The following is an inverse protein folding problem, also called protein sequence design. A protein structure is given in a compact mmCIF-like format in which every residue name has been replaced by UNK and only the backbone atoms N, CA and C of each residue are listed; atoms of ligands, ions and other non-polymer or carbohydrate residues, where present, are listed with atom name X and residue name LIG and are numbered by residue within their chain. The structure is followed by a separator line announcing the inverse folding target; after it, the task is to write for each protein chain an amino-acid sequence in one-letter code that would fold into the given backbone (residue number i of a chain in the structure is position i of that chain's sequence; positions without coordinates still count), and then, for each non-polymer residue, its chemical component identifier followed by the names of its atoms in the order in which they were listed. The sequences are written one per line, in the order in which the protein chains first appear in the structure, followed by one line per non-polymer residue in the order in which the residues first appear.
data_IF_215546291718
#
_entry.id   IF_215546291718
#
_cell.length_a   1.000
_cell.length_b   1.000
_cell.length_c   1.000
_cell.angle_alpha   90.00
_cell.angle_beta   90.00
_cell.angle_gamma   90.00
#
_symmetry.space_group_name_H-M   'P 1'
#
loop_
_entity.id
_entity.type
_entity.pdbx_description
1 polymer ?
#
# COMPACT_ATOMS: atom_id res chain seq x y z
N UNK A 1 -12.09 21.34 9.83
CA UNK A 1 -12.85 19.32 10.82
C UNK A 1 -13.89 20.54 11.43
N UNK A 2 -13.80 20.93 12.18
CA UNK A 2 -15.05 21.50 13.62
C UNK A 2 -16.34 21.49 12.45
N UNK A 3 -16.33 22.35 11.52
CA UNK A 3 -17.42 23.00 11.20
C UNK A 3 -17.93 21.17 10.00
N UNK A 4 -16.77 20.59 9.68
CA UNK A 4 -17.59 19.50 8.56
C UNK A 4 -18.04 18.26 9.66
N UNK A 5 -17.54 18.53 10.81
CA UNK A 5 -18.43 17.44 12.19
C UNK A 5 -19.48 18.22 12.29
N UNK A 6 -20.14 19.29 12.83
CA UNK A 6 -21.24 19.79 12.99
C UNK A 6 -22.22 19.82 11.98
N UNK A 7 -21.35 19.96 11.08
CA UNK A 7 -23.15 19.77 9.73
C UNK A 7 -23.30 18.51 9.25
N UNK A 8 -22.44 17.61 9.19
CA UNK A 8 -22.32 16.29 8.37
C UNK A 8 -22.16 15.01 9.36
N UNK A 9 -23.05 15.62 10.83
CA UNK A 9 -23.52 14.50 11.67
C UNK A 9 -22.53 13.61 12.21
N UNK A 10 -20.95 13.95 11.98
CA UNK A 10 -20.16 13.68 13.08
C UNK A 10 -20.41 12.23 14.25
N UNK A 11 -20.43 12.84 15.11
CA UNK A 11 -21.07 12.58 16.32
C UNK A 11 -21.50 11.47 15.97
N UNK A 12 -23.31 11.66 15.74
CA UNK A 12 -23.45 10.43 15.79
C UNK A 12 -23.15 9.49 14.76
N UNK A 13 -22.62 9.53 14.04
CA UNK A 13 -22.03 8.61 13.13
C UNK A 13 -20.70 7.60 14.02
N UNK A 14 -19.84 8.87 14.72
CA UNK A 14 -18.69 8.61 15.24
C UNK A 14 -19.41 7.13 17.24
N UNK A 15 -20.90 7.63 17.12
CA UNK A 15 -21.21 6.88 18.38
C UNK A 15 -21.59 5.54 17.40
N UNK A 16 -22.28 5.49 16.43
CA UNK A 16 -22.50 4.23 15.70
C UNK A 16 -21.17 3.23 15.78
N UNK A 17 -20.29 3.93 15.68
CA UNK A 17 -19.11 3.03 15.55
C UNK A 17 -18.71 2.61 17.38
N UNK A 18 -19.15 2.76 18.53
CA UNK A 18 -18.61 2.23 19.56
C UNK A 18 -18.18 1.02 20.04
N UNK A 19 -18.95 -0.24 19.50
CA UNK A 19 -19.10 -1.24 19.55
C UNK A 19 -17.89 -1.77 18.41
N UNK A 20 -17.53 -1.04 17.65
CA UNK A 20 -16.44 -1.36 16.32
C UNK A 20 -15.25 -1.95 17.23
N UNK A 21 -14.68 -3.05 16.69
CA UNK A 21 -13.70 -3.40 17.13
C UNK A 21 -12.32 -3.03 17.46
N UNK A 22 -11.63 -2.67 18.41
CA UNK A 22 -10.08 -2.07 18.34
C UNK A 22 -9.28 -2.78 17.71
N UNK A 23 -8.46 -2.60 16.69
CA UNK A 23 -7.08 -2.91 15.95
C UNK A 23 -6.39 -2.12 16.06
N UNK A 24 -4.84 -2.54 16.63
CA UNK A 24 -3.91 -1.88 16.67
C UNK A 24 -3.42 -2.87 15.12
N UNK A 25 -2.57 -1.63 14.36
CA UNK A 25 -1.95 -1.29 13.22
C UNK A 25 -0.37 -1.62 13.44
N UNK A 26 0.31 -2.36 12.95
CA UNK A 26 1.56 -2.24 12.96
C UNK A 26 2.23 -2.66 11.65
N UNK A 27 3.58 -1.80 10.92
CA UNK A 27 4.39 -1.78 9.85
C UNK A 27 5.36 -2.84 10.09
N UNK A 28 5.72 -3.84 9.13
CA UNK A 28 7.12 -4.57 9.40
C UNK A 28 8.55 -4.17 8.18
N UNK A 29 9.11 -4.83 8.42
CA UNK A 29 9.90 -4.94 7.28
C UNK A 29 9.69 -6.39 6.18
N UNK A 30 9.06 -7.12 7.02
CA UNK A 30 8.57 -7.94 6.29
C UNK A 30 8.18 -7.82 4.79
N UNK A 31 7.57 -6.07 4.86
CA UNK A 31 6.94 -5.84 3.69
C UNK A 31 5.80 -5.71 3.81
N UNK A 32 4.79 -5.90 4.96
CA UNK A 32 3.70 -6.22 5.08
C UNK A 32 2.82 -4.99 6.82
N UNK A 33 1.75 -4.97 6.49
CA UNK A 33 0.71 -4.13 7.27
C UNK A 33 0.36 -5.04 7.92
N UNK A 34 0.35 -5.46 9.25
CA UNK A 34 -0.93 -6.08 10.03
C UNK A 34 -1.73 -5.52 11.10
N UNK A 35 -2.74 -6.37 10.78
CA UNK A 35 -3.82 -5.52 12.07
C UNK A 35 -3.88 -6.63 12.59
N UNK A 36 -3.90 -6.25 14.30
CA UNK A 36 -4.37 -7.12 15.55
C UNK A 36 -5.47 -6.54 16.30
N UNK A 37 -6.36 -7.63 16.67
CA UNK A 37 -7.14 -7.37 17.75
C UNK A 37 -6.66 -6.44 18.59
N UNK A 38 -6.95 -5.81 19.83
CA UNK A 38 -6.34 -5.31 20.41
C UNK A 38 -6.62 -5.97 21.89
N UNK A 39 -7.35 -6.74 21.99
CA UNK A 39 -8.36 -7.49 22.69
C UNK A 39 -7.53 -8.97 23.15
N UNK A 40 -7.29 -10.07 22.09
CA UNK A 40 -6.67 -10.88 21.68
C UNK A 40 -5.89 -10.83 21.83
N UNK A 41 -4.69 -9.91 20.60
CA UNK A 41 -3.35 -10.02 20.05
C UNK A 41 -3.47 -11.08 18.66
N UNK A 42 -4.57 -11.61 18.79
CA UNK A 42 -4.90 -12.31 17.06
C UNK A 42 -4.60 -11.25 15.77
N UNK A 43 -4.26 -11.75 14.57
CA UNK A 43 -4.00 -11.55 13.17
C UNK A 43 -5.11 -11.40 12.87
N UNK A 44 -6.51 -10.27 12.36
CA UNK A 44 -7.38 -10.22 11.56
C UNK A 44 -7.01 -10.41 10.50
N UNK A 45 -6.04 -9.62 10.07
CA UNK A 45 -5.65 -9.67 8.25
C UNK A 45 -3.99 -8.80 8.04
N UNK A 46 -3.46 -9.20 7.36
CA UNK A 46 -2.41 -8.23 6.40
C UNK A 46 -2.82 -7.69 5.21
N UNK A 47 -2.10 -7.01 5.23
CA UNK A 47 -2.29 -5.96 3.78
C UNK A 47 -0.58 -5.87 3.44
N UNK A 48 -0.23 -6.30 2.03
CA UNK A 48 0.69 -6.00 1.46
C UNK A 48 0.73 -4.65 0.28
N UNK A 49 0.73 -3.90 0.23
CA UNK A 49 1.36 -2.66 -0.48
C UNK A 49 1.78 -2.84 -1.62
N UNK A 50 0.94 -2.87 -2.96
CA UNK A 50 1.37 -3.02 -4.09
C UNK A 50 2.67 -2.40 -4.83
N UNK A 51 3.00 -1.54 -4.26
CA UNK A 51 4.37 -0.86 -4.28
C UNK A 51 5.55 -1.65 -3.48
N UNK A 52 5.27 -2.18 -2.68
CA UNK A 52 6.04 -2.34 -1.69
C UNK A 52 6.27 -4.24 -2.03
N UNK A 53 5.24 -4.68 -2.71
CA UNK A 53 5.34 -6.14 -3.31
C UNK A 53 6.30 -6.81 -3.84
N UNK A 54 6.87 -5.93 -5.07
CA UNK A 54 7.73 -5.95 -5.92
C UNK A 54 9.67 -6.20 -4.49
N UNK A 55 9.37 -6.08 -3.51
CA UNK A 55 10.94 -6.55 -2.81
C UNK A 55 10.59 -7.58 -2.00
N UNK A 56 9.13 -8.01 -1.82
CA UNK A 56 9.34 -9.23 -0.83
C UNK A 56 10.24 -10.94 -1.62
N UNK A 57 10.36 -10.87 -2.62
CA UNK A 57 11.56 -11.89 -3.20
C UNK A 57 12.66 -11.36 -2.70
N UNK A 58 13.06 -10.69 -2.35
CA UNK A 58 14.76 -9.93 -1.62
C UNK A 58 14.24 -9.75 -0.02
N UNK A 59 13.27 -10.11 0.76
CA UNK A 59 13.07 -9.93 1.89
C UNK A 59 13.69 -11.90 2.44
N UNK A 60 12.54 -12.81 1.37
CA UNK A 60 12.29 -13.88 1.54
C UNK A 60 14.16 -14.47 1.15
N UNK A 61 14.91 -14.26 0.53
CA UNK A 61 15.96 -14.65 -0.40
C UNK A 61 16.33 -15.81 -0.55
N UNK A 62 15.40 -16.62 -0.81
CA UNK A 62 15.53 -18.13 -0.96
C UNK A 62 16.11 -18.34 -2.67
N UNK A 63 15.70 -17.18 -3.35
CA UNK A 63 15.96 -16.85 -4.73
C UNK A 63 17.38 -16.58 -5.62
N UNK A 64 17.98 -16.08 -4.11
CA UNK A 64 19.20 -15.01 -4.94
C UNK A 64 20.63 -16.19 -4.77
N UNK A 65 20.56 -17.38 -4.37
CA UNK A 65 21.69 -17.65 -3.94
C UNK A 65 22.73 -17.34 -3.46
N UNK A 66 22.55 -16.18 -2.60
CA UNK A 66 23.47 -15.66 -1.55
C UNK A 66 22.86 -16.67 -0.33
N UNK A 67 24.40 -17.13 -0.19
CA UNK A 67 24.23 -17.71 1.11
C UNK A 67 23.94 -16.62 2.58
N UNK A 68 22.96 -16.06 2.72
CA UNK A 68 22.67 -15.31 3.87
C UNK A 68 22.74 -16.62 4.99
N UNK A 69 23.87 -16.54 6.19
CA UNK A 69 23.88 -16.99 6.86
C UNK A 69 22.91 -17.12 8.22
N UNK A 70 21.69 -17.73 7.75
CA UNK A 70 20.55 -17.63 9.01
C UNK A 70 19.48 -16.50 8.99
N UNK A 71 18.64 -15.95 7.95
CA UNK A 71 17.89 -14.97 8.57
C UNK A 71 17.55 -14.35 7.08
N UNK A 72 15.86 -13.82 7.10
CA UNK A 72 16.01 -12.82 6.46
C UNK A 72 16.84 -11.98 5.84
N UNK A 73 17.10 -10.74 4.90
CA UNK A 73 17.88 -9.83 4.47
C UNK A 73 16.83 -8.82 5.27
N UNK A 74 17.79 -7.77 6.29
CA UNK A 74 16.62 -6.72 6.94
C UNK A 74 16.54 -5.72 5.49
N UNK A 75 15.71 -5.74 5.11
CA UNK A 75 14.77 -4.65 3.95
C UNK A 75 13.92 -4.01 4.24
N UNK A 76 14.00 -2.86 4.28
CA UNK A 76 12.84 -2.00 4.80
C UNK A 76 11.83 -2.26 4.14
N UNK A 77 10.48 -2.43 4.53
CA UNK A 77 9.08 -2.72 4.16
C UNK A 77 8.10 -1.31 4.22
N UNK A 78 7.47 -1.90 5.55
CA UNK A 78 5.88 -0.78 5.66
C UNK A 78 6.65 0.28 7.22
N UNK A 79 7.54 1.07 7.06
CA UNK A 79 8.47 1.52 8.13
C UNK A 79 8.00 2.88 8.05
N UNK A 80 7.14 3.69 7.75
CA UNK A 80 6.04 5.01 8.19
C UNK A 80 5.54 5.06 9.00
N UNK A 81 5.16 5.99 9.73
CA UNK A 81 4.45 6.27 10.72
C UNK A 81 2.82 6.43 10.95
N UNK A 82 2.15 5.24 10.89
CA UNK A 82 0.75 5.10 10.38
C UNK A 82 -0.33 6.31 10.93
N UNK A 83 -0.95 6.74 10.36
CA UNK A 83 -1.87 8.08 10.74
C UNK A 83 -3.10 7.58 10.69
N UNK A 84 -4.20 7.32 11.37
CA UNK A 84 -6.02 6.99 11.19
C UNK A 84 -6.63 8.38 11.06
N UNK A 85 -7.29 8.71 10.38
CA UNK A 85 -8.47 9.69 10.31
C UNK A 85 -9.60 9.69 9.68
N UNK A 86 -10.24 10.54 10.45
CA UNK A 86 -12.10 9.87 9.66
C UNK A 86 -11.77 10.98 9.01
N UNK A 87 -12.78 10.68 7.91
CA UNK A 87 -13.02 11.60 6.78
C UNK A 87 -14.29 11.55 5.59
N UNK A 88 -14.99 13.29 5.32
CA UNK A 88 -16.12 12.46 4.96
C UNK A 88 -16.07 12.84 3.07
N UNK A 89 -16.32 11.86 2.37
CA UNK A 89 -16.16 11.95 1.20
C UNK A 89 -17.08 11.04 0.64
N UNK A 90 -16.74 10.90 -0.62
CA UNK A 90 -17.29 9.55 -1.35
C UNK A 90 -16.04 8.78 -1.89
N UNK A 91 -16.23 7.68 -1.12
CA UNK A 91 -15.42 6.47 -1.02
C UNK A 91 -16.11 5.47 -2.65
N UNK A 92 -14.69 4.63 -3.56
CA UNK A 92 -15.43 4.21 -4.52
C UNK A 92 -16.22 2.97 -4.56
N UNK A 93 -16.77 2.53 -3.60
CA UNK A 93 -17.96 1.91 -3.43
C UNK A 93 -19.49 2.36 -2.71
N UNK A 94 -19.06 3.98 -2.69
CA UNK A 94 -20.52 4.39 -2.04
C UNK A 94 -21.26 5.06 -3.06
N UNK A 95 -22.52 5.17 -3.21
CA UNK A 95 -23.32 6.16 -3.06
C UNK A 95 -23.13 7.58 -3.59
N UNK A 96 -23.16 8.03 -2.14
CA UNK A 96 -23.16 9.09 -2.09
C UNK A 96 -21.87 9.55 -0.43
N UNK A 97 -21.84 10.62 -0.13
CA UNK A 97 -20.62 10.98 0.72
C UNK A 97 -21.30 10.57 2.02
N UNK A 98 -20.63 10.09 2.38
CA UNK A 98 -20.60 9.67 4.13
C UNK A 98 -18.75 9.53 4.95
N UNK A 99 -18.96 9.65 6.10
CA UNK A 99 -17.56 9.86 6.87
C UNK A 99 -17.06 8.12 6.76
N UNK A 100 -15.75 8.50 6.96
CA UNK A 100 -15.28 6.71 6.87
C UNK A 100 -13.88 7.00 7.66
N UNK A 101 -13.43 5.99 8.32
CA UNK A 101 -12.06 5.52 9.30
C UNK A 101 -10.92 5.63 8.02
N UNK A 102 -10.06 6.61 7.64
CA UNK A 102 -9.13 6.33 6.98
C UNK A 102 -7.67 5.73 7.30
N UNK A 103 -7.06 4.67 6.92
CA UNK A 103 -5.64 4.61 7.36
C UNK A 103 -4.73 4.63 6.39
N UNK A 104 -3.47 5.69 7.00
CA UNK A 104 -2.53 6.34 5.69
C UNK A 104 -1.61 5.33 6.33
N UNK A 105 -0.69 5.18 5.10
CA UNK A 105 0.30 3.93 5.72
C UNK A 105 1.76 4.26 4.47
N UNK A 106 2.28 5.27 5.30
CA UNK A 106 3.74 5.19 4.65
C UNK A 106 4.73 4.65 4.93
N UNK A 107 5.52 4.57 3.59
CA UNK A 107 6.65 3.50 3.55
C UNK A 107 7.91 3.49 4.46
N UNK A 108 7.64 5.08 4.68
CA UNK A 108 9.41 5.21 5.52
C UNK A 108 10.54 5.37 4.36
N UNK A 109 11.50 4.43 4.97
CA UNK A 109 12.60 3.99 4.31
C UNK A 109 12.01 2.53 3.47
N UNK A 110 11.50 2.01 3.47
CA UNK A 110 10.64 0.85 2.22
C UNK A 110 10.15 1.62 1.33
N UNK A 111 9.94 2.83 1.04
CA UNK A 111 9.84 3.29 -0.71
C UNK A 111 9.24 4.84 -0.55
N UNK A 112 9.69 5.49 -1.39
CA UNK A 112 8.91 6.83 -2.12
C UNK A 112 6.98 6.93 -1.86
N UNK A 113 6.54 6.54 -1.08
CA UNK A 113 5.04 6.60 -0.73
C UNK A 113 4.15 6.19 -0.24
N UNK A 114 3.08 5.52 -0.25
CA UNK A 114 2.08 5.52 0.90
C UNK A 114 1.02 4.48 0.19
N UNK A 115 0.78 3.83 1.10
CA UNK A 115 -0.94 3.03 0.69
C UNK A 115 -2.19 4.14 1.72
N UNK A 116 -3.49 4.19 1.13
CA UNK A 116 -4.76 4.45 1.67
C UNK A 116 -5.62 3.56 1.81
N UNK A 117 -5.89 3.10 2.88
CA UNK A 117 -6.96 2.10 3.39
C UNK A 117 -8.57 2.60 4.15
N UNK A 118 -9.81 2.20 3.42
CA UNK A 118 -11.04 2.52 4.14
C UNK A 118 -10.96 1.15 5.49
N UNK A 119 -10.41 1.74 6.62
CA UNK A 119 -10.94 0.92 7.58
C UNK A 119 -11.80 1.05 8.64
N UNK A 120 -13.16 1.68 7.73
CA UNK A 120 -14.78 2.01 8.71
C UNK A 120 -15.15 0.63 9.26
N UNK A 121 -15.22 -0.59 8.36
CA UNK A 121 -15.07 -2.34 9.05
C UNK A 121 -13.42 -2.09 9.54
N UNK A 122 -13.54 -2.83 10.70
CA UNK A 122 -12.16 -2.51 10.26
C UNK A 122 -11.28 -4.28 10.90
N UNK A 123 -12.45 -5.01 9.99
CA UNK A 123 -12.09 -6.49 9.60
C UNK A 123 -12.14 -6.59 8.38
N UNK A 124 -12.44 -5.70 7.63
CA UNK A 124 -12.78 -5.74 6.03
C UNK A 124 -12.22 -4.53 5.50
N UNK A 125 -11.16 -4.21 5.43
CA UNK A 125 -10.14 -3.14 4.71
C UNK A 125 -10.59 -2.92 3.41
N UNK A 126 -10.98 -1.76 2.73
CA UNK A 126 -10.07 -1.70 1.52
C UNK A 126 -9.54 -0.43 0.89
N UNK A 127 -8.54 -1.04 0.22
CA UNK A 127 -7.35 -0.46 -0.50
C UNK A 127 -7.93 0.87 -1.06
N UNK A 128 -7.83 1.84 -0.77
CA UNK A 128 -8.24 2.83 -1.97
C UNK A 128 -7.05 3.20 -3.22
N UNK A 129 -6.05 3.40 -2.34
CA UNK A 129 -5.53 3.81 -3.42
C UNK A 129 -3.50 3.86 -3.18
N UNK A 130 -2.80 3.48 -3.54
CA UNK A 130 -1.22 3.86 -3.14
C UNK A 130 -0.74 4.76 -4.44
N UNK A 131 0.20 5.82 -3.47
CA UNK A 131 0.72 6.73 -4.42
C UNK A 131 2.74 6.12 -4.59
N UNK A 132 3.14 6.48 -5.24
CA UNK A 132 4.58 6.66 -5.54
C UNK A 132 5.02 7.56 -6.24
N UNK A 133 6.23 8.17 -5.54
CA UNK A 133 6.88 9.23 -6.78
C UNK A 133 8.02 8.85 -6.99
N UNK A 134 8.33 8.40 -8.48
CA UNK A 134 9.92 8.39 -8.77
C UNK A 134 9.91 9.56 -9.42
N UNK A 135 11.07 10.10 -8.35
CA UNK A 135 11.99 11.77 -8.41
C UNK A 135 12.81 11.16 -9.21
N UNK A 136 13.46 10.13 -9.45
CA UNK A 136 14.37 10.20 -10.86
C UNK A 136 13.76 10.27 -12.17
N UNK A 137 12.71 10.05 -12.41
CA UNK A 137 12.11 10.03 -13.44
C UNK A 137 10.69 10.99 -13.57
N UNK A 138 11.07 11.95 -12.33
CA UNK A 138 10.09 12.91 -12.53
C UNK A 138 8.80 12.62 -12.42
N UNK A 139 8.72 11.23 -12.20
CA UNK A 139 6.73 10.46 -12.30
C UNK A 139 6.00 10.55 -11.03
N UNK A 140 4.66 10.37 -10.67
CA UNK A 140 3.69 10.53 -9.88
C UNK A 140 3.14 8.87 -10.21
N UNK A 141 3.31 7.74 -9.49
CA UNK A 141 2.35 6.71 -10.33
C UNK A 141 0.84 6.84 -8.85
N UNK A 142 -0.68 6.15 -9.00
CA UNK A 142 -1.58 5.94 -8.60
C UNK A 142 -1.69 4.51 -8.96
N UNK A 143 -2.07 3.61 -8.22
CA UNK A 143 -2.52 1.98 -8.11
C UNK A 143 -4.05 2.45 -7.27
N UNK A 144 -4.92 1.96 -7.86
CA UNK A 144 -6.04 2.49 -7.74
C UNK A 144 -6.58 0.94 -6.88
N UNK A 145 -7.88 1.37 -6.40
CA UNK A 145 -8.62 -0.04 -5.35
C UNK A 145 -8.79 -1.04 -6.33
N UNK A 146 -8.79 -0.87 -8.01
CA UNK A 146 -9.16 -1.78 -8.85
C UNK A 146 -7.87 -2.47 -9.21
N UNK A 147 -6.82 -1.78 -8.99
CA UNK A 147 -5.24 -2.32 -9.14
C UNK A 147 -4.60 -1.34 -10.18
N UNK A 148 -5.98 -0.66 -11.07
CA UNK A 148 -5.06 0.22 -12.40
C UNK A 148 -4.13 0.91 -12.02
N UNK A 149 -2.66 0.98 -12.58
CA UNK A 149 -1.58 1.61 -12.80
C UNK A 149 -1.99 3.14 -13.34
N UNK A 150 -2.30 4.26 -12.92
CA UNK A 150 -1.91 5.70 -13.64
C UNK A 150 -0.65 5.99 -13.13
N UNK A 151 -0.27 7.57 -14.30
CA UNK A 151 0.94 7.99 -14.05
C UNK A 151 0.54 9.13 -14.21
N UNK A 152 0.74 10.13 -13.27
CA UNK A 152 0.84 11.70 -13.54
C UNK A 152 1.37 12.54 -14.28
N UNK A 153 0.96 13.35 -15.27
CA UNK A 153 1.64 14.01 -16.34
C UNK A 153 1.56 15.56 -15.52
N UNK A 154 2.70 16.22 -15.35
CA UNK A 154 2.99 17.54 -14.60
C UNK A 154 2.25 18.50 -15.72
N UNK A 155 2.33 18.36 -17.02
CA UNK A 155 1.94 18.93 -17.80
C UNK A 155 0.33 19.86 -17.81
N UNK A 156 -0.32 18.33 -18.26
CA UNK A 156 -1.28 18.17 -18.60
C UNK A 156 -2.31 18.03 -17.22
N UNK A 157 -1.36 18.32 -15.70
CA UNK A 157 -1.77 18.23 -14.01
C UNK A 157 -3.21 17.27 -14.22
N UNK A 158 -3.01 16.29 -14.81
CA UNK A 158 -4.19 14.90 -14.74
C UNK A 158 -2.90 13.19 -14.66
N UNK A 159 -4.46 12.80 -14.38
CA UNK A 159 -3.78 11.52 -14.32
C UNK A 159 -4.39 10.75 -14.90
N UNK A 160 -3.25 9.65 -16.49
CA UNK A 160 -3.85 8.86 -17.26
C UNK A 160 -3.52 7.42 -16.96
N UNK A 161 -4.30 6.45 -17.43
CA UNK A 161 -3.46 4.95 -17.60
C UNK A 161 -2.48 4.68 -17.99
N UNK A 162 -1.10 4.21 -16.85
CA UNK A 162 -0.09 4.09 -17.47
C UNK A 162 -0.34 3.11 -18.70
N UNK A 163 1.20 3.19 -19.62
CA UNK A 163 0.77 2.49 -20.41
C UNK A 163 2.05 0.87 -19.80
N UNK A 164 1.43 -0.24 -20.55
CA UNK A 164 2.56 -1.16 -20.36
C UNK A 164 3.95 -1.09 -19.46
N UNK A 165 4.78 -0.25 -20.40
CA UNK A 165 6.25 -0.15 -20.00
C UNK A 165 6.25 0.65 -18.68
N UNK A 166 5.31 1.57 -18.74
CA UNK A 166 5.39 3.12 -17.57
C UNK A 166 4.66 2.03 -16.26
N UNK A 167 3.49 0.82 -16.32
CA UNK A 167 3.42 0.05 -15.26
C UNK A 167 4.81 -1.49 -14.92
N UNK A 168 5.57 -1.19 -15.78
CA UNK A 168 6.63 -2.43 -15.33
C UNK A 168 7.47 -1.25 -14.23
N UNK A 169 7.90 -0.23 -15.05
CA UNK A 169 9.34 1.01 -14.12
C UNK A 169 8.16 0.63 -12.30
N UNK A 170 6.70 0.45 -12.29
CA UNK A 170 6.74 0.57 -10.87
C UNK A 170 6.75 -0.28 -10.32
N UNK A 171 6.51 -2.01 -10.59
CA UNK A 171 7.06 -2.91 -10.34
C UNK A 171 8.51 -3.21 -10.54
N UNK A 172 9.11 -2.59 -11.60
CA UNK A 172 10.47 -3.72 -11.52
C UNK A 172 11.65 -2.89 -11.23
N UNK A 173 11.08 -1.70 -10.58
CA UNK A 173 11.88 -0.54 -10.23
C UNK A 173 13.34 -0.85 -8.71
N UNK A 174 12.67 -1.82 -8.25
CA UNK A 174 13.02 -2.29 -6.97
C UNK A 174 13.79 -3.54 -7.23
N UNK A 175 13.69 -4.12 -8.57
CA UNK A 175 14.75 -5.36 -8.91
C UNK A 175 15.93 -4.36 -9.57
N UNK A 176 15.81 -3.56 -10.03
CA UNK A 176 16.76 -2.74 -10.72
C UNK A 176 17.73 -2.06 -10.06
N UNK A 177 17.18 -1.49 -8.84
CA UNK A 177 18.27 -0.90 -7.98
C UNK A 177 18.81 -1.62 -7.03
N UNK A 178 18.42 -3.17 -6.73
CA UNK A 178 19.28 -3.79 -6.13
C UNK A 178 20.16 -4.71 -6.72
N UNK A 179 20.26 -4.50 -7.43
CA UNK A 179 21.61 -5.54 -8.69
C UNK A 179 21.21 -6.40 -8.98
N UNK A 180 19.19 -6.73 -9.41
CA UNK A 180 18.60 -7.95 -9.59
C UNK A 180 18.48 -7.58 -11.06
N UNK A 181 19.04 -8.59 -11.93
CA UNK A 181 19.43 -8.58 -13.99
C UNK A 181 17.54 -8.42 -14.26
N UNK A 182 17.84 -7.45 -14.72
CA UNK A 182 16.37 -6.81 -15.42
C UNK A 182 15.98 -8.01 -16.65
N UNK A 183 17.08 -8.84 -17.15
CA UNK A 183 17.00 -10.04 -17.94
C UNK A 183 16.25 -11.43 -17.21
N UNK A 184 15.09 -11.37 -16.96
CA UNK A 184 14.29 -12.31 -16.82
C UNK A 184 14.30 -13.41 -17.80
N UNK A 185 15.13 -13.85 -18.40
CA UNK A 185 15.23 -14.73 -19.37
C UNK A 185 15.03 -16.22 -19.11
N UNK A 186 15.29 -16.63 -17.32
CA UNK A 186 14.96 -17.71 -17.07
C UNK A 186 14.24 -18.09 -16.80
N UNK A 187 13.33 -18.93 -17.15
CA UNK A 187 11.68 -19.66 -16.69
C UNK A 187 11.56 -20.40 -14.94
N UNK A 188 12.75 -20.45 -14.78
CA UNK A 188 12.94 -21.36 -13.45
C UNK A 188 13.34 -19.69 -12.46
N UNK A 189 13.45 -18.49 -12.91
CA UNK A 189 14.05 -17.55 -11.74
C UNK A 189 12.58 -16.81 -11.55
N UNK A 190 12.05 -16.78 -10.45
CA UNK A 190 10.90 -16.63 -9.79
C UNK A 190 11.04 -15.31 -9.00
N UNK A 191 12.15 -14.65 -9.21
CA UNK A 191 12.14 -13.64 -8.60
C UNK A 191 11.77 -12.30 -10.00
N UNK A 192 11.58 -12.72 -10.93
CA UNK A 192 11.26 -12.06 -12.17
C UNK A 192 9.96 -11.90 -11.71
N UNK A 193 9.31 -10.82 -11.44
CA UNK A 193 8.00 -10.44 -11.08
C UNK A 193 7.60 -9.19 -12.42
N UNK A 194 7.31 -9.78 -13.77
CA UNK A 194 7.40 -8.31 -14.53
C UNK A 194 6.25 -8.72 -14.39
N UNK A 195 5.33 -7.48 -14.18
CA UNK A 195 3.86 -7.05 -14.40
C UNK A 195 2.73 -8.09 -13.65
N UNK A 196 3.26 -8.42 -12.91
CA UNK A 196 1.87 -9.05 -11.90
C UNK A 196 1.65 -8.58 -11.19
N UNK A 197 0.26 -7.87 -11.88
CA UNK A 197 -1.04 -7.51 -10.57
C UNK A 197 -1.61 -8.94 -10.14
N UNK A 198 -1.72 -8.07 -8.68
CA UNK A 198 -2.34 -9.57 -7.38
C UNK A 198 -3.46 -9.06 -7.83
N UNK A 199 -4.18 -10.27 -8.54
CA UNK A 199 -5.57 -10.72 -8.19
C UNK A 199 -6.12 -11.16 -7.21
#
# INVERSE_FOLDING_TARGET
ESYYRSIKGYDTWAQSLENRKEIIYAGSNSGMLHAFNAKTGEEEWGFIPPLISPKLPLVMNTLLNQPTKGGSNTIFGVDGSIVVHDMYFKSPLDTAKKWHTMLFVPYGRGGNGFSVLDVTDPIKPLHLYSIYNDSINNKVYRVDHNQNIYVYDYIARSYSLASFEESTVVTDKYNNNNGISSTCNDSLNTSCYKGRTWT
#
